data_IF_651159632858
#
_entry.id   IF_651159632858
#
_cell.length_a   1.000
_cell.length_b   1.000
_cell.length_c   1.000
_cell.angle_alpha   90.00
_cell.angle_beta   90.00
_cell.angle_gamma   90.00
#
_symmetry.space_group_name_H-M   'P 1'
#
loop_
_entity.id
_entity.type
_entity.pdbx_description
1 polymer ?
#
# COMPACT_ATOMS: atom_id res chain seq x y z
N UNK A 1 12.72 13.74 -9.43
CA UNK A 1 12.16 12.62 -8.24
C UNK A 1 12.75 11.89 -8.36
N UNK A 2 12.37 10.85 -9.74
CA UNK A 2 13.18 9.61 -10.31
C UNK A 2 14.89 9.59 -9.85
N UNK A 3 15.24 10.56 -10.59
CA UNK A 3 16.56 10.37 -9.97
C UNK A 3 17.45 10.85 -8.98
N UNK A 4 15.91 11.74 -8.27
CA UNK A 4 16.73 12.03 -6.63
C UNK A 4 16.70 10.94 -5.80
N UNK A 5 15.40 9.40 -6.05
CA UNK A 5 15.48 8.56 -5.29
C UNK A 5 16.49 7.67 -6.03
N UNK A 6 17.19 7.82 -7.27
CA UNK A 6 18.26 6.85 -7.51
C UNK A 6 19.61 7.79 -7.04
N UNK A 7 19.41 8.57 -6.53
CA UNK A 7 20.54 9.11 -6.50
C UNK A 7 20.64 9.03 -4.68
N UNK A 8 20.04 9.79 -4.00
CA UNK A 8 19.80 9.43 -2.31
C UNK A 8 18.69 8.67 -1.56
N UNK A 9 18.25 7.77 -2.62
CA UNK A 9 17.05 6.63 -1.84
C UNK A 9 15.94 7.83 -1.09
N UNK A 10 15.68 8.88 -1.52
CA UNK A 10 14.95 9.76 -0.95
C UNK A 10 13.97 10.26 -2.39
N UNK A 11 13.03 10.47 -3.16
CA UNK A 11 12.13 11.08 -3.79
C UNK A 11 12.58 12.60 -3.79
N UNK A 12 12.30 13.21 -2.61
CA UNK A 12 12.43 14.20 -2.06
C UNK A 12 13.07 15.07 -1.39
N UNK A 13 14.58 14.50 -1.34
CA UNK A 13 15.89 14.64 -0.53
C UNK A 13 16.06 16.21 0.00
N UNK A 14 15.44 17.48 -1.04
CA UNK A 14 15.35 19.19 -0.49
C UNK A 14 13.71 19.78 -0.38
N UNK A 15 13.42 20.11 1.09
CA UNK A 15 12.40 20.55 0.94
C UNK A 15 11.72 21.76 0.57
N UNK A 16 12.62 22.82 -0.13
CA UNK A 16 12.88 23.80 -0.40
C UNK A 16 13.03 23.31 -1.70
N UNK A 17 13.19 22.10 -3.08
CA UNK A 17 12.86 22.32 -4.16
C UNK A 17 12.29 23.39 -4.40
N UNK A 18 12.27 24.35 -5.73
CA UNK A 18 11.70 24.78 -6.38
C UNK A 18 10.72 24.62 -7.21
N UNK A 19 10.76 22.79 -7.64
CA UNK A 19 10.14 22.23 -8.61
C UNK A 19 9.11 21.27 -7.63
N UNK A 20 9.80 20.59 -6.65
CA UNK A 20 8.67 19.98 -6.13
C UNK A 20 7.82 20.56 -4.55
N UNK A 21 8.86 20.91 -4.11
CA UNK A 21 7.80 22.22 -2.83
C UNK A 21 6.98 20.91 -1.88
N UNK A 22 7.29 19.64 -2.15
CA UNK A 22 6.57 18.76 -1.30
C UNK A 22 7.91 17.56 -0.35
N UNK A 23 7.13 17.73 0.71
CA UNK A 23 8.29 16.28 0.89
C UNK A 23 7.18 14.72 0.94
N UNK A 24 7.89 14.06 0.27
CA UNK A 24 7.25 12.60 0.27
C UNK A 24 7.60 11.60 1.17
N UNK A 25 6.12 11.81 2.32
CA UNK A 25 6.69 11.15 3.39
C UNK A 25 7.16 9.42 3.39
N UNK A 26 7.70 8.37 3.62
CA UNK A 26 8.02 7.48 3.53
C UNK A 26 6.84 6.37 4.55
N UNK A 27 6.51 5.07 4.07
CA UNK A 27 5.47 4.19 4.55
C UNK A 27 5.85 4.26 5.78
N UNK A 28 5.13 4.00 7.55
CA UNK A 28 5.55 4.11 8.68
C UNK A 28 5.39 2.60 9.04
N UNK A 29 3.75 2.36 8.41
CA UNK A 29 3.39 1.01 9.10
C UNK A 29 2.39 0.52 8.22
N UNK A 30 2.03 -0.96 8.32
CA UNK A 30 1.13 -1.56 7.67
C UNK A 30 -0.58 -0.97 7.71
N UNK A 31 -0.55 -0.36 8.60
CA UNK A 31 -1.88 0.64 8.58
C UNK A 31 -1.56 2.30 7.91
N UNK A 32 -0.88 3.11 7.84
CA UNK A 32 -0.34 3.98 7.39
C UNK A 32 0.64 4.23 6.37
N UNK A 33 -0.42 3.84 4.88
CA UNK A 33 0.58 4.06 3.90
C UNK A 33 0.37 5.09 3.31
N UNK A 34 1.60 5.95 3.55
CA UNK A 34 1.61 6.76 2.78
C UNK A 34 1.96 7.59 1.24
N UNK A 35 1.41 8.58 0.35
CA UNK A 35 1.51 8.20 -0.63
C UNK A 35 1.62 9.59 -1.40
N UNK A 36 2.22 9.68 -2.40
CA UNK A 36 2.23 10.90 -3.62
C UNK A 36 1.36 10.49 -4.59
N UNK A 37 0.41 11.59 -4.71
CA UNK A 37 -0.99 11.46 -6.06
C UNK A 37 -0.26 12.77 -7.34
N UNK A 38 0.52 11.92 -8.11
CA UNK A 38 1.57 12.73 -8.74
C UNK A 38 -0.09 12.70 -10.53
N UNK A 39 -0.42 13.96 -10.18
CA UNK A 39 -1.38 14.49 -11.47
C UNK A 39 -1.05 15.95 -11.83
N UNK A 40 -1.52 16.36 -12.19
CA UNK A 40 -1.56 18.11 -12.33
C UNK A 40 -0.88 18.71 -11.10
N UNK A 41 -1.05 18.63 -9.86
CA UNK A 41 -0.76 18.72 -8.61
C UNK A 41 -0.40 17.64 -8.24
N UNK A 42 0.95 17.83 -7.19
CA UNK A 42 1.40 17.27 -6.31
C UNK A 42 0.81 17.11 -4.69
N UNK A 43 -0.01 15.92 -4.87
CA UNK A 43 -0.69 16.18 -3.31
C UNK A 43 -0.55 14.98 -2.80
N UNK A 44 -0.56 14.86 -0.93
CA UNK A 44 -0.38 13.86 -0.19
C UNK A 44 -1.43 13.30 0.47
N UNK A 45 -1.60 11.73 0.61
CA UNK A 45 -2.23 11.16 0.76
C UNK A 45 -2.02 10.15 1.49
N UNK A 46 -2.85 9.60 2.50
CA UNK A 46 -2.92 8.30 3.23
C UNK A 46 -4.15 6.94 3.23
N UNK A 47 -3.26 5.75 2.49
CA UNK A 47 -3.88 4.47 2.33
C UNK A 47 -5.16 4.53 1.04
N UNK A 48 -4.23 4.56 -0.05
CA UNK A 48 -4.85 4.71 -1.25
C UNK A 48 -5.58 3.40 -1.89
N UNK A 49 -7.19 4.09 -1.96
CA UNK A 49 -8.10 2.93 -2.29
C UNK A 49 -8.28 2.12 -1.21
N UNK A 50 -8.35 2.77 0.17
CA UNK A 50 -8.58 1.81 0.95
C UNK A 50 -9.75 0.95 1.17
N UNK A 51 -10.61 1.21 0.81
CA UNK A 51 -12.43 0.60 0.81
C UNK A 51 -11.88 -0.76 -0.21
N UNK A 52 -11.28 -0.21 -1.09
CA UNK A 52 -10.79 -1.53 -2.45
C UNK A 52 -9.82 -3.01 -2.18
N UNK A 53 -8.78 -1.86 -1.61
CA UNK A 53 -7.90 -2.89 -0.48
C UNK A 53 -8.68 -3.69 0.34
N UNK A 54 -9.59 -3.23 1.55
CA UNK A 54 -10.22 -3.76 2.17
C UNK A 54 -10.73 -5.12 1.25
N UNK A 55 -12.16 -4.57 0.66
CA UNK A 55 -12.78 -5.51 -0.18
C UNK A 55 -11.65 -6.85 -0.95
N UNK A 56 -10.42 -6.23 -1.11
CA UNK A 56 -10.15 -7.57 -1.90
C UNK A 56 -9.11 -8.36 -0.44
N UNK A 57 -8.71 -8.14 0.53
CA UNK A 57 -8.42 -8.41 1.70
C UNK A 57 -9.56 -9.60 2.30
N UNK A 58 -10.65 -9.05 2.39
CA UNK A 58 -11.52 -9.35 2.60
C UNK A 58 -11.66 -10.93 1.81
N UNK A 59 -12.37 -10.70 0.96
CA UNK A 59 -12.39 -11.69 -0.23
C UNK A 59 -11.18 -12.82 -0.14
N UNK A 60 -9.62 -12.41 -0.16
CA UNK A 60 -8.70 -13.77 -0.26
C UNK A 60 -8.57 -14.39 1.12
N UNK A 61 -9.32 -13.44 2.49
CA UNK A 61 -9.31 -14.21 3.94
C UNK A 61 -9.98 -15.07 3.36
N UNK A 62 -11.57 -15.10 2.93
CA UNK A 62 -12.71 -15.91 3.29
C UNK A 62 -12.55 -17.26 2.03
N UNK A 63 -11.96 -16.66 0.74
CA UNK A 63 -11.20 -17.59 0.22
C UNK A 63 -10.41 -18.72 0.54
N UNK A 64 -9.44 -18.25 1.49
CA UNK A 64 -8.50 -18.49 1.90
C UNK A 64 -8.86 -20.39 3.17
N UNK A 65 -9.95 -19.22 3.47
CA UNK A 65 -10.37 -20.31 4.36
C UNK A 65 -11.49 -21.39 4.48
N UNK A 66 -12.36 -21.16 3.31
CA UNK A 66 -13.38 -22.33 2.62
C UNK A 66 -12.02 -23.22 1.96
N UNK A 67 -10.83 -22.89 1.00
CA UNK A 67 -9.88 -23.98 1.04
C UNK A 67 -9.49 -24.72 1.88
N UNK A 68 -9.43 -24.02 3.05
CA UNK A 68 -8.76 -25.21 4.35
C UNK A 68 -9.64 -26.18 4.68
N UNK A 69 -10.89 -25.26 5.76
CA UNK A 69 -11.94 -26.13 5.73
C UNK A 69 -12.36 -27.29 4.62
N UNK A 70 -12.20 -27.41 3.54
CA UNK A 70 -12.73 -28.27 2.27
C UNK A 70 -11.60 -28.98 2.33
N UNK A 71 -10.20 -28.92 2.47
CA UNK A 71 -9.18 -29.80 2.43
C UNK A 71 -9.54 -30.53 3.70
N UNK A 72 -9.40 -30.55 5.12
CA UNK A 72 -9.73 -31.21 6.00
C UNK A 72 -10.80 -31.64 6.26
N UNK A 73 -12.17 -31.35 5.38
CA UNK A 73 -13.48 -32.10 4.50
C UNK A 73 -12.88 -33.01 3.93
N UNK A 74 -12.45 -33.15 2.84
CA UNK A 74 -11.84 -33.92 1.87
C UNK A 74 -10.90 -35.11 2.90
N UNK A 75 -10.10 -35.31 3.11
CA UNK A 75 -9.48 -35.98 4.35
C UNK A 75 -10.18 -36.52 5.74
N UNK A 76 -11.13 -36.41 5.74
CA UNK A 76 -12.11 -36.85 6.58
C UNK A 76 -12.25 -36.14 7.84
N UNK A 77 -11.61 -35.12 8.36
CA UNK A 77 -11.41 -34.25 9.73
C UNK A 77 -12.48 -33.57 9.60
N UNK A 78 -13.75 -34.10 10.38
CA UNK A 78 -14.97 -33.07 10.84
C UNK A 78 -14.64 -32.71 12.53
N UNK A 79 -14.31 -31.68 12.67
CA UNK A 79 -14.50 -31.03 14.17
C UNK A 79 -16.02 -30.79 14.69
#
# INVERSE_FOLDING_TARGET
MWTNFAKYGNPTPDENDPLLQITWDPVHDDKTLNYLSIGSELTKGRNPFYERMTFWEKMHEEHLFLRTLVYFNDIGVQW
#
